data_IF_408480428120
#
_entry.id   IF_408480428120
#
_cell.length_a   1.000
_cell.length_b   1.000
_cell.length_c   1.000
_cell.angle_alpha   90.00
_cell.angle_beta   90.00
_cell.angle_gamma   90.00
#
_symmetry.space_group_name_H-M   'P 1'
#
loop_
_entity.id
_entity.type
_entity.pdbx_description
1 polymer ?
#
# COMPACT_ATOMS: atom_id res chain seq x y z
N UNK A 1 4.70 1.69 19.77
CA UNK A 1 5.63 1.23 18.78
C UNK A 1 5.18 -0.35 18.65
N UNK A 2 4.80 -1.21 19.28
CA UNK A 2 4.18 -2.52 18.72
C UNK A 2 3.20 -2.54 18.43
N UNK A 3 2.24 -1.82 18.49
CA UNK A 3 0.98 -1.62 18.16
C UNK A 3 0.86 -1.30 16.32
N UNK A 4 2.24 -0.23 16.04
CA UNK A 4 1.88 -0.02 15.00
C UNK A 4 2.84 -1.01 14.21
N UNK A 5 3.58 -1.14 14.43
CA UNK A 5 4.26 -2.78 13.95
C UNK A 5 3.25 -4.46 13.62
N UNK A 6 2.53 -4.24 14.54
CA UNK A 6 1.24 -5.03 14.11
C UNK A 6 0.33 -4.28 13.27
N UNK A 7 -0.11 -3.50 13.22
CA UNK A 7 -0.51 -2.54 12.39
C UNK A 7 -0.05 -2.59 10.91
N UNK A 8 0.94 -2.25 10.66
CA UNK A 8 1.60 -2.48 9.35
C UNK A 8 1.78 -4.10 9.12
N UNK A 9 2.02 -4.16 9.94
CA UNK A 9 2.32 -6.25 9.87
C UNK A 9 0.49 -6.67 8.92
N UNK A 10 -0.15 -6.23 9.81
CA UNK A 10 -1.75 -6.28 9.33
C UNK A 10 -1.96 -6.00 8.32
N UNK A 11 -1.80 -4.58 7.83
CA UNK A 11 -2.15 -3.89 6.48
C UNK A 11 -1.44 -5.00 5.35
N UNK A 12 -0.10 -5.35 5.60
CA UNK A 12 1.27 -6.40 4.83
C UNK A 12 0.57 -7.50 5.09
N UNK A 13 -0.11 -8.20 5.88
CA UNK A 13 -0.96 -9.45 5.64
C UNK A 13 -2.27 -9.43 5.14
N UNK A 14 -2.95 -8.25 5.26
CA UNK A 14 -4.26 -7.85 4.29
C UNK A 14 -3.66 -7.06 2.61
N UNK A 15 -2.75 -7.13 2.58
CA UNK A 15 -2.10 -6.45 1.04
C UNK A 15 -1.64 -8.36 0.81
N UNK A 16 -1.23 -9.36 1.37
CA UNK A 16 -1.35 -10.71 0.87
C UNK A 16 -2.30 -11.18 0.77
N UNK A 17 -3.47 -10.96 1.55
CA UNK A 17 -4.56 -12.09 1.30
C UNK A 17 -5.27 -11.33 0.18
N UNK A 18 -5.12 -10.05 -0.32
CA UNK A 18 -5.70 -9.46 -1.30
C UNK A 18 -5.13 -10.07 -2.48
N UNK A 19 -3.96 -10.38 -2.56
CA UNK A 19 -2.59 -10.61 -3.53
C UNK A 19 -3.23 -12.10 -3.93
N UNK A 20 -3.21 -13.35 -3.31
CA UNK A 20 -3.85 -14.18 -3.22
C UNK A 20 -5.36 -14.23 -3.85
N UNK A 21 -6.11 -13.62 -3.33
CA UNK A 21 -7.48 -13.45 -3.96
C UNK A 21 -7.53 -12.68 -6.06
N UNK A 22 -6.23 -11.81 -5.52
CA UNK A 22 -6.37 -11.35 -6.97
C UNK A 22 -5.98 -11.60 -8.14
N UNK A 23 -4.66 -12.99 -7.54
CA UNK A 23 -4.24 -14.09 -8.26
C UNK A 23 -4.96 -15.06 -8.45
N UNK A 24 -5.92 -15.87 -7.53
CA UNK A 24 -6.89 -16.75 -7.97
C UNK A 24 -7.90 -15.97 -9.13
N UNK A 25 -8.30 -14.92 -8.86
CA UNK A 25 -9.25 -14.14 -9.65
C UNK A 25 -8.87 -14.24 -11.26
N UNK A 26 -7.32 -13.65 -11.36
CA UNK A 26 -6.53 -13.66 -12.29
C UNK A 26 -6.30 -15.26 -13.16
N UNK A 27 -6.09 -16.41 -12.22
CA UNK A 27 -5.70 -17.25 -12.62
C UNK A 27 -7.11 -18.35 -13.43
N UNK A 28 -8.61 -17.75 -12.51
CA UNK A 28 -9.71 -18.30 -12.91
C UNK A 28 -10.04 -17.51 -14.35
N UNK A 29 -9.90 -16.34 -14.66
CA UNK A 29 -10.35 -15.22 -15.74
C UNK A 29 -9.21 -15.22 -16.75
N UNK A 30 -7.82 -16.12 -16.51
CA UNK A 30 -6.79 -15.67 -17.19
C UNK A 30 -5.99 -16.74 -17.99
N UNK A 31 -6.47 -18.21 -17.52
CA UNK A 31 -5.43 -19.23 -17.96
C UNK A 31 -6.15 -19.00 -19.58
N UNK A 32 -7.00 -18.33 -20.09
CA UNK A 32 -7.35 -18.22 -21.49
C UNK A 32 -6.66 -16.99 -22.31
N UNK A 33 -5.69 -16.41 -21.66
CA UNK A 33 -5.33 -14.85 -21.72
C UNK A 33 -3.62 -15.10 -22.28
N UNK A 34 -3.02 -15.01 -22.98
CA UNK A 34 -1.46 -15.03 -22.99
C UNK A 34 -0.68 -13.61 -21.56
N UNK A 35 -0.13 -14.05 -21.14
CA UNK A 35 0.52 -13.18 -19.99
C UNK A 35 0.85 -13.54 -18.88
N UNK A 36 0.46 -14.66 -18.26
CA UNK A 36 0.18 -15.08 -17.05
C UNK A 36 2.01 -14.97 -16.02
N UNK A 37 2.81 -14.71 -16.71
CA UNK A 37 4.46 -14.64 -16.21
C UNK A 37 4.58 -13.97 -16.18
N UNK A 38 4.38 -12.76 -17.12
CA UNK A 38 4.47 -11.50 -17.17
C UNK A 38 3.88 -10.78 -15.74
N UNK A 39 2.69 -11.17 -15.74
CA UNK A 39 1.73 -10.83 -14.71
C UNK A 39 2.55 -11.05 -13.29
N UNK A 40 2.22 -12.42 -13.10
CA UNK A 40 3.14 -13.03 -11.53
C UNK A 40 4.41 -11.87 -11.07
N UNK A 41 5.25 -11.63 -12.28
CA UNK A 41 6.05 -10.96 -11.63
C UNK A 41 6.39 -9.22 -11.58
N UNK A 42 5.11 -8.77 -12.52
CA UNK A 42 4.29 -7.54 -12.06
C UNK A 42 3.73 -7.02 -10.14
N UNK A 43 2.82 -8.55 -10.17
CA UNK A 43 2.71 -8.71 -8.90
C UNK A 43 2.86 -8.77 -7.79
N UNK A 44 4.58 -9.66 -7.90
CA UNK A 44 5.33 -9.84 -6.86
C UNK A 44 6.03 -8.44 -6.74
N UNK A 45 6.56 -7.39 -7.89
CA UNK A 45 7.32 -6.27 -7.71
C UNK A 45 6.28 -5.48 -7.27
N UNK A 46 5.12 -4.90 -7.36
CA UNK A 46 4.18 -4.53 -7.02
C UNK A 46 3.84 -4.50 -4.96
N UNK A 47 4.33 -5.89 -4.74
CA UNK A 47 3.80 -6.19 -3.59
C UNK A 47 5.53 -5.79 -2.32
N UNK A 48 6.43 -6.03 -3.11
CA UNK A 48 7.46 -4.80 -2.33
C UNK A 48 7.46 -3.39 -3.03
N UNK A 49 7.29 -2.74 -4.08
CA UNK A 49 7.25 -1.56 -3.91
C UNK A 49 6.30 -0.89 -2.49
N UNK A 50 4.84 -1.75 -2.36
CA UNK A 50 4.18 -1.23 -1.36
C UNK A 50 4.14 -1.39 0.13
N UNK A 51 4.70 -2.52 0.10
CA UNK A 51 5.79 -2.84 1.39
C UNK A 51 6.35 -1.28 1.74
N UNK A 52 7.16 -1.29 1.02
CA UNK A 52 8.81 -0.67 1.20
C UNK A 52 8.20 1.20 1.35
N UNK A 53 6.75 1.13 0.54
CA UNK A 53 6.23 2.68 1.05
C UNK A 53 4.87 2.77 1.98
N UNK A 54 4.41 2.04 2.30
CA UNK A 54 4.17 1.71 3.53
C UNK A 54 4.52 2.06 4.45
N UNK A 55 6.15 1.64 4.81
CA UNK A 55 7.00 1.57 5.86
C UNK A 55 7.32 3.27 5.84
N UNK A 56 7.49 3.60 4.76
CA UNK A 56 8.20 5.58 4.73
C UNK A 56 7.20 6.01 4.94
N UNK A 57 5.50 5.74 4.93
CA UNK A 57 4.37 6.56 4.78
C UNK A 57 4.39 6.50 6.88
N UNK A 58 4.74 5.47 7.27
CA UNK A 58 4.75 5.29 8.59
C UNK A 58 5.98 5.99 9.30
N UNK A 59 7.15 5.46 8.76
CA UNK A 59 8.36 6.47 9.74
C UNK A 59 8.14 7.99 9.34
N UNK A 60 7.17 8.32 8.34
CA UNK A 60 7.39 10.15 7.81
C UNK A 60 6.28 10.20 9.05
N UNK A 61 4.73 9.53 8.88
CA UNK A 61 3.90 10.03 9.79
C UNK A 61 4.44 10.18 11.09
N UNK A 62 5.02 9.59 12.11
CA UNK A 62 5.77 9.72 13.39
C UNK A 62 6.47 10.78 13.18
N UNK A 63 7.35 11.44 12.51
CA UNK A 63 8.02 12.79 12.39
C UNK A 63 6.89 13.90 11.96
N UNK A 64 5.79 13.78 11.11
CA UNK A 64 5.31 14.87 11.13
C UNK A 64 3.58 14.33 10.88
N UNK A 65 3.22 14.12 12.32
CA UNK A 65 1.32 13.80 12.61
C UNK A 65 0.39 14.18 12.00
N UNK A 66 0.83 16.04 11.63
CA UNK A 66 -0.12 17.29 11.07
C UNK A 66 -0.69 16.53 9.50
N UNK A 67 0.41 15.69 9.03
CA UNK A 67 0.69 16.06 8.02
C UNK A 67 0.36 14.04 6.98
N UNK A 68 -0.24 13.63 7.90
CA UNK A 68 -0.92 12.11 7.55
C UNK A 68 -1.36 11.76 6.28
N UNK A 69 -2.17 12.73 6.34
CA UNK A 69 -3.07 12.72 4.79
C UNK A 69 -2.64 12.96 3.70
N UNK A 70 -1.75 13.46 4.05
CA UNK A 70 -1.11 14.45 2.67
C UNK A 70 0.20 13.25 2.34
N UNK A 71 0.98 12.38 3.64
CA UNK A 71 1.83 11.62 3.45
C UNK A 71 1.34 10.45 3.17
N UNK A 72 0.24 9.92 2.83
CA UNK A 72 -1.02 8.87 2.45
C UNK A 72 -1.03 8.69 0.80
N UNK A 73 -1.31 10.03 0.75
CA UNK A 73 -1.82 10.39 -0.77
C UNK A 73 -0.55 10.55 -1.33
N UNK A 74 1.18 11.09 -1.15
CA UNK A 74 1.99 11.11 -1.29
C UNK A 74 2.75 9.54 -1.97
N UNK A 75 2.62 8.47 -1.07
CA UNK A 75 3.22 6.94 -0.85
C UNK A 75 2.44 6.60 -1.83
N UNK A 76 0.99 6.90 -2.14
CA UNK A 76 0.26 6.02 -2.82
C UNK A 76 0.02 6.42 -4.02
N UNK A 77 0.44 7.95 -4.49
CA UNK A 77 0.46 8.18 -6.15
C UNK A 77 2.27 7.63 -6.64
N UNK A 78 2.81 7.64 -5.73
CA UNK A 78 4.45 7.97 -5.96
C UNK A 78 4.40 6.50 -6.41
N UNK A 79 3.37 5.01 -5.40
CA UNK A 79 3.99 3.18 -6.07
C UNK A 79 2.67 3.73 -6.98
N UNK A 80 1.91 4.23 -7.39
CA UNK A 80 0.71 4.48 -8.68
C UNK A 80 1.42 4.85 -10.29
N UNK A 81 2.19 5.82 -9.77
CA UNK A 81 2.99 5.94 -11.26
C UNK A 81 4.04 5.12 -11.36
N UNK A 82 4.96 4.49 -9.79
CA UNK A 82 5.73 3.10 -10.54
C UNK A 82 5.49 2.33 -10.99
N UNK A 83 4.22 1.72 -10.35
CA UNK A 83 3.74 1.04 -11.19
C UNK A 83 3.27 1.27 -12.49
N UNK A 84 2.58 2.15 -12.71
CA UNK A 84 2.18 1.92 -14.28
C UNK A 84 3.86 2.42 -15.32
N UNK A 85 4.55 2.61 -14.59
CA UNK A 85 6.25 2.81 -15.38
C UNK A 85 6.67 1.29 -15.37
N UNK A 86 6.36 0.63 -14.46
CA UNK A 86 6.80 -0.86 -14.17
C UNK A 86 6.01 -1.95 -15.55
N UNK A 87 4.89 -1.32 -15.16
CA UNK A 87 3.57 -2.70 -15.86
C UNK A 87 2.60 -1.27 -16.30
N UNK A 88 2.94 -1.17 -17.73
CA UNK A 88 2.31 -0.60 -18.70
C UNK A 88 0.81 -0.92 -18.82
N UNK A 89 0.32 -0.75 -18.20
CA UNK A 89 -1.38 -1.41 -18.28
C UNK A 89 -2.55 -0.99 -19.60
N UNK A 90 -1.82 -0.64 -20.71
CA UNK A 90 -1.95 -0.41 -21.72
C UNK A 90 -0.81 -1.43 -22.94
N UNK A 91 -0.06 -2.19 -22.52
CA UNK A 91 1.18 -3.49 -22.86
C UNK A 91 -0.05 -4.34 -23.09
N UNK A 92 0.37 -5.18 -24.56
CA UNK A 92 -0.43 -6.44 -25.23
C UNK A 92 -0.46 -7.47 -23.92
N UNK A 93 0.17 -7.58 -22.86
CA UNK A 93 -0.01 -8.59 -21.30
C UNK A 93 -0.71 -8.34 -20.19
N UNK A 94 -0.81 -6.74 -20.25
CA UNK A 94 -1.90 -6.11 -19.21
C UNK A 94 -3.08 -5.85 -19.35
N UNK A 95 -3.95 -7.06 -19.17
CA UNK A 95 -5.65 -6.39 -19.06
C UNK A 95 -5.70 -5.39 -18.12
N UNK A 96 -6.33 -3.94 -18.62
CA UNK A 96 -6.54 -2.69 -17.83
C UNK A 96 -7.64 -3.30 -16.36
N UNK A 97 -8.37 -4.44 -16.16
CA UNK A 97 -8.91 -4.36 -15.07
C UNK A 97 -7.97 -5.08 -13.66
N UNK A 98 -7.06 -5.83 -14.35
CA UNK A 98 -5.93 -6.38 -13.16
C UNK A 98 -4.79 -5.39 -12.86
N UNK A 99 -4.77 -4.51 -13.65
CA UNK A 99 -4.03 -3.46 -13.22
C UNK A 99 -4.87 -2.41 -12.25
N UNK A 100 -6.06 -2.23 -13.07
CA UNK A 100 -7.35 -1.09 -11.69
C UNK A 100 -6.85 -2.01 -10.10
N UNK A 101 -7.67 -3.61 -10.35
CA UNK A 101 -7.25 -4.61 -9.67
C UNK A 101 -6.18 -4.16 -8.34
N UNK A 102 -5.20 -4.29 -8.88
CA UNK A 102 -3.43 -3.77 -7.95
C UNK A 102 -3.88 -2.53 -7.15
N UNK A 103 -4.67 -1.46 -8.36
CA UNK A 103 -4.41 -0.05 -7.40
C UNK A 103 -5.38 0.15 -6.61
N UNK A 104 -6.42 -0.42 -6.81
CA UNK A 104 -7.72 -0.06 -5.50
C UNK A 104 -7.08 -1.29 -4.20
N UNK A 105 -6.52 -2.34 -4.53
CA UNK A 105 -5.95 -3.18 -3.30
C UNK A 105 -4.69 -2.24 -2.50
N UNK A 106 -3.52 -1.67 -3.41
CA UNK A 106 -3.02 -0.57 -3.06
C UNK A 106 -2.76 0.55 -2.12
N UNK A 107 -4.33 1.25 -2.56
CA UNK A 107 -5.46 2.33 -2.08
C UNK A 107 -5.78 1.67 -0.42
N UNK A 108 -6.78 0.63 -0.88
CA UNK A 108 -7.12 0.30 0.42
C UNK A 108 -5.93 -0.15 1.36
N UNK A 109 -4.73 -0.47 1.05
CA UNK A 109 -3.80 -1.13 1.86
C UNK A 109 -3.08 0.11 2.55
N UNK A 110 -3.00 1.48 2.04
CA UNK A 110 -2.33 2.77 2.35
C UNK A 110 -3.71 3.51 3.06
N UNK A 111 -4.94 3.16 2.96
CA UNK A 111 -5.69 3.61 3.59
C UNK A 111 -5.87 3.14 5.21
N UNK A 112 -5.81 1.56 4.90
CA UNK A 112 -5.54 1.13 6.34
C UNK A 112 -5.00 1.19 7.03
N UNK A 113 -3.40 1.59 6.71
CA UNK A 113 -2.37 1.92 7.17
C UNK A 113 -2.54 3.09 8.03
N UNK A 114 -3.02 4.66 7.29
CA UNK A 114 -3.51 5.83 7.61
C UNK A 114 -4.36 5.44 8.92
N UNK A 115 -5.79 4.79 8.68
CA UNK A 115 -6.55 4.50 9.80
C UNK A 115 -6.26 4.01 11.19
N UNK A 116 -4.81 3.18 11.08
CA UNK A 116 -4.09 2.80 11.95
C UNK A 116 -3.24 3.86 12.51
N UNK A 117 -2.52 4.95 11.79
CA UNK A 117 -1.94 6.02 12.24
C UNK A 117 -2.82 7.03 12.82
N UNK A 118 -4.21 6.98 12.75
CA UNK A 118 -5.67 8.11 13.09
C UNK A 118 -5.29 7.21 14.51
N UNK A 119 -5.77 6.47 14.78
CA UNK A 119 -6.07 5.78 15.94
C UNK A 119 -4.84 5.99 17.08
N UNK A 120 -3.91 6.26 16.81
CA UNK A 120 -3.01 6.20 17.71
C UNK A 120 -3.36 7.65 18.37
N UNK A 121 -3.27 7.62 19.56
CA UNK A 121 -3.42 8.88 20.42
C UNK A 121 -2.22 9.79 20.12
N UNK A 122 -2.14 11.01 19.70
CA UNK A 122 -0.95 12.01 19.24
C UNK A 122 -0.96 12.12 21.28
N UNK A 123 0.11 11.72 21.77
CA UNK A 123 0.26 12.00 23.05
C UNK A 123 1.06 13.60 23.31
N UNK A 124 0.34 14.08 23.44
CA UNK A 124 1.03 15.86 23.10
C UNK A 124 1.64 15.59 24.34
N UNK A 125 3.20 16.92 23.90
CA UNK A 125 4.12 17.04 24.52
C UNK A 125 3.19 17.42 25.92
N UNK A 126 4.06 16.42 26.64
CA UNK A 126 3.83 17.04 28.10
C UNK A 126 4.41 18.54 28.21
N UNK A 127 3.76 19.81 28.12
CA UNK A 127 3.79 20.75 28.85
C UNK A 127 4.66 20.50 30.06
N UNK A 128 5.49 19.90 30.73
CA UNK A 128 5.63 20.28 31.80
C UNK A 128 5.70 21.50 32.12
N UNK A 129 4.85 22.05 33.01
CA UNK A 129 4.35 23.72 33.73
C UNK A 129 5.74 23.99 34.10
N UNK A 130 6.48 25.06 33.09
CA UNK A 130 7.09 26.05 33.57
C UNK A 130 6.02 27.15 34.13
N UNK A 131 5.35 26.55 35.41
CA UNK A 131 5.32 28.09 36.45
C UNK A 131 6.81 28.77 36.54
N UNK A 132 6.69 29.85 36.38
CA UNK A 132 6.94 30.82 37.42
C UNK A 132 6.83 32.29 36.32
#
# INVERSE_FOLDING_TARGET
MLQILLLSAAAVLSFMMLHEVAVMVAADHGRSVRGGVGWGITVQLALYLFGAWVLVQNVAALRWPSRRLHLFLAAWLTFAVLLTLLANPFGPWAHPYRFLLLQLCALAGFALSLAGQCLWPLRPPVRQGFAR
#
